data_IF_621004723966
#
_entry.id   IF_621004723966
#
_cell.length_a   1.000
_cell.length_b   1.000
_cell.length_c   1.000
_cell.angle_alpha   90.00
_cell.angle_beta   90.00
_cell.angle_gamma   90.00
#
_symmetry.space_group_name_H-M   'P 1'
#
loop_
_entity.id
_entity.type
_entity.pdbx_description
1 polymer ?
#
# COMPACT_ATOMS: atom_id res chain seq x y z
N UNK A 1 -9.74 15.08 -7.57
CA UNK A 1 -9.91 15.67 -6.16
C UNK A 1 -9.40 16.81 -6.02
N UNK A 2 -10.51 17.82 -5.42
CA UNK A 2 -9.63 18.95 -5.50
C UNK A 2 -9.09 19.29 -3.89
N UNK A 3 -7.56 19.82 -4.57
CA UNK A 3 -6.64 20.11 -2.97
C UNK A 3 -7.76 20.52 -1.88
N UNK A 4 -8.02 21.21 -1.74
CA UNK A 4 -8.95 21.38 -0.66
C UNK A 4 -9.83 20.54 -0.16
N UNK A 5 -10.99 19.93 -0.98
CA UNK A 5 -11.18 18.46 -0.22
C UNK A 5 -10.59 17.66 0.48
N UNK A 6 -9.70 17.05 -0.28
CA UNK A 6 -8.39 16.25 0.40
C UNK A 6 -8.08 16.54 1.55
N UNK A 7 -7.58 17.57 1.58
CA UNK A 7 -7.24 18.55 3.25
C UNK A 7 -8.40 18.46 4.34
N UNK A 8 -9.40 18.82 4.16
CA UNK A 8 -10.60 18.86 4.84
C UNK A 8 -11.08 17.26 5.34
N UNK A 9 -10.79 16.35 4.44
CA UNK A 9 -10.78 15.10 4.35
C UNK A 9 -9.60 14.67 5.78
N UNK A 10 -8.43 15.37 5.47
CA UNK A 10 -7.04 14.51 6.37
C UNK A 10 -7.66 15.12 7.27
N UNK A 11 -7.56 16.68 7.76
CA UNK A 11 -8.03 16.73 9.07
C UNK A 11 -9.23 16.29 10.05
N UNK A 12 -10.25 15.95 9.15
CA UNK A 12 -11.51 15.39 10.09
C UNK A 12 -10.78 14.17 10.52
N UNK A 13 -10.17 13.30 10.10
CA UNK A 13 -9.57 12.03 10.44
C UNK A 13 -8.54 11.97 11.46
N UNK A 14 -7.74 13.80 12.03
CA UNK A 14 -6.37 14.06 13.10
C UNK A 14 -7.12 14.40 13.89
N UNK A 15 -8.21 14.87 13.37
CA UNK A 15 -9.12 15.45 14.49
C UNK A 15 -9.71 14.33 15.70
N UNK A 16 -9.95 13.39 14.88
CA UNK A 16 -10.62 12.05 16.11
C UNK A 16 -9.66 11.31 16.49
N UNK A 17 -8.31 11.32 16.25
CA UNK A 17 -7.28 10.95 17.30
C UNK A 17 -5.97 11.17 16.93
N UNK A 18 -5.06 11.76 17.82
CA UNK A 18 -3.50 11.87 17.47
C UNK A 18 -3.09 10.59 17.11
N UNK A 19 -3.03 9.33 17.73
CA UNK A 19 -2.76 8.27 17.55
C UNK A 19 -3.11 7.82 16.19
N UNK A 20 -1.67 7.05 14.65
CA UNK A 20 -2.41 7.61 13.22
C UNK A 20 -2.95 5.86 13.21
N UNK A 21 -2.63 4.80 14.48
CA UNK A 21 -2.90 3.50 14.44
C UNK A 21 -4.65 3.41 14.26
N UNK A 22 -5.44 4.59 15.02
CA UNK A 22 -6.68 4.90 15.23
C UNK A 22 -7.43 5.24 13.58
N UNK A 23 -6.44 6.31 13.08
CA UNK A 23 -6.62 6.63 11.41
C UNK A 23 -7.63 5.45 10.81
N UNK A 24 -8.61 6.30 10.01
CA UNK A 24 -9.31 5.14 8.82
C UNK A 24 -8.05 5.12 7.38
N UNK A 25 -7.57 6.20 7.45
CA UNK A 25 -6.41 6.76 6.26
C UNK A 25 -5.28 7.49 6.79
N UNK A 26 -3.92 7.36 6.21
CA UNK A 26 -3.19 7.76 6.08
C UNK A 26 -2.36 8.14 5.08
N UNK A 27 -1.68 9.11 4.78
CA UNK A 27 -1.22 10.56 3.86
C UNK A 27 0.54 10.80 3.84
N UNK A 28 1.38 10.28 5.46
CA UNK A 28 2.09 10.21 5.91
C UNK A 28 3.52 9.15 5.94
N UNK A 29 4.41 9.50 5.15
CA UNK A 29 5.20 8.14 5.46
C UNK A 29 5.72 7.54 6.70
N UNK A 30 6.02 8.85 8.06
CA UNK A 30 5.96 8.83 9.19
C UNK A 30 4.87 7.74 9.49
N UNK A 31 3.28 8.10 9.74
CA UNK A 31 2.76 7.62 10.42
C UNK A 31 2.28 6.17 9.58
N UNK A 32 2.58 6.05 8.33
CA UNK A 32 2.45 4.30 8.00
C UNK A 32 3.92 3.60 8.30
N UNK A 33 4.70 4.28 8.69
CA UNK A 33 6.04 3.48 9.19
C UNK A 33 6.08 3.48 10.44
N UNK A 34 5.43 3.98 11.29
CA UNK A 34 5.14 3.51 12.63
C UNK A 34 3.71 2.80 12.96
N UNK A 35 2.67 2.92 11.88
CA UNK A 35 2.03 1.54 11.88
C UNK A 35 2.28 -0.01 11.36
N UNK A 36 2.89 -0.08 10.47
CA UNK A 36 3.91 -1.25 9.92
C UNK A 36 4.65 -1.41 11.04
N UNK A 37 5.35 -0.58 11.63
CA UNK A 37 6.50 -1.11 13.00
C UNK A 37 5.67 -1.94 14.05
N UNK A 38 4.70 -1.90 13.79
CA UNK A 38 3.67 -2.01 15.06
C UNK A 38 3.48 -3.51 14.94
N UNK A 39 3.69 -4.76 15.42
CA UNK A 39 3.30 -6.24 14.71
C UNK A 39 2.00 -6.68 15.39
N UNK A 40 0.92 -5.32 15.32
CA UNK A 40 -0.46 -6.10 16.13
C UNK A 40 -1.15 -6.17 14.45
N UNK A 41 -2.08 -6.52 14.57
CA UNK A 41 -3.72 -6.35 13.52
C UNK A 41 -3.81 -4.90 13.86
N UNK A 42 -4.23 -4.02 12.54
CA UNK A 42 -5.19 -3.31 12.46
C UNK A 42 -6.04 -3.43 11.70
N UNK A 43 -6.84 -2.74 12.27
CA UNK A 43 -8.38 -2.97 11.78
C UNK A 43 -9.23 -1.66 11.38
N UNK A 44 -8.37 -0.59 12.29
CA UNK A 44 -9.04 0.83 11.71
C UNK A 44 -8.40 1.57 10.50
N UNK A 45 -7.27 0.87 10.12
CA UNK A 45 -6.91 1.75 8.40
C UNK A 45 -7.65 0.59 7.55
N UNK A 46 -7.92 1.89 6.33
CA UNK A 46 -8.60 1.57 5.45
C UNK A 46 -7.88 1.69 3.88
N UNK A 47 -7.27 3.02 4.09
CA UNK A 47 -6.86 3.65 2.75
C UNK A 47 -5.09 3.90 3.28
N UNK A 48 -4.23 3.97 2.41
CA UNK A 48 -2.78 5.07 3.02
C UNK A 48 -2.73 5.19 0.93
N UNK A 49 -2.17 6.23 1.10
CA UNK A 49 -1.87 6.96 0.21
C UNK A 49 -0.66 7.59 0.32
N UNK A 50 0.52 7.63 -0.18
CA UNK A 50 2.05 8.23 0.01
C UNK A 50 2.55 8.31 -1.58
N UNK A 51 2.67 9.93 -1.54
CA UNK A 51 3.63 10.20 -2.67
C UNK A 51 4.94 10.66 -1.68
N UNK A 52 5.76 9.69 -2.48
CA UNK A 52 7.35 9.66 -1.73
C UNK A 52 8.45 9.49 -2.61
N UNK A 53 9.54 9.84 -2.52
CA UNK A 53 11.08 9.13 -3.14
C UNK A 53 11.47 7.91 -2.39
N UNK A 54 11.55 7.62 -1.10
CA UNK A 54 11.73 6.90 -0.34
C UNK A 54 11.24 5.60 0.19
N UNK A 55 10.65 5.25 -0.86
CA UNK A 55 9.53 3.94 -0.82
C UNK A 55 10.47 2.51 -0.44
N UNK A 56 11.41 2.58 -0.88
CA UNK A 56 12.68 1.69 -0.33
C UNK A 56 12.99 1.34 0.89
N UNK A 57 13.22 2.26 1.86
CA UNK A 57 13.76 2.73 3.24
C UNK A 57 12.06 1.97 4.29
N UNK A 58 10.77 2.27 3.43
CA UNK A 58 9.29 1.54 3.74
C UNK A 58 9.75 -0.13 3.88
N UNK A 59 9.82 -0.43 2.45
CA UNK A 59 9.48 -1.98 2.14
C UNK A 59 11.29 -2.91 2.78
N UNK A 60 12.27 -2.08 3.06
CA UNK A 60 13.45 -3.03 3.34
C UNK A 60 13.11 -3.26 4.80
N UNK A 61 12.93 -2.08 5.39
CA UNK A 61 12.68 -1.99 6.89
C UNK A 61 11.67 -3.45 7.38
N UNK A 62 10.34 -3.95 6.88
CA UNK A 62 10.03 -4.79 6.92
C UNK A 62 8.90 -5.51 6.00
N UNK A 63 9.42 -6.55 5.40
CA UNK A 63 8.07 -6.98 4.34
C UNK A 63 7.28 -7.68 4.68
N UNK A 64 6.94 -7.51 5.88
CA UNK A 64 5.75 -8.68 6.49
C UNK A 64 4.49 -7.55 6.74
N UNK A 65 4.54 -6.64 6.92
CA UNK A 65 3.60 -5.30 7.43
C UNK A 65 2.46 -5.10 7.17
N UNK A 66 1.88 -5.15 5.64
CA UNK A 66 1.02 -4.54 5.33
C UNK A 66 -0.02 -5.87 5.54
N UNK A 67 0.54 -6.91 5.42
CA UNK A 67 -0.55 -8.24 6.01
C UNK A 67 -1.28 -8.15 7.52
N UNK A 68 -0.64 -7.05 8.32
CA UNK A 68 -1.57 -6.82 9.45
C UNK A 68 -2.31 -5.64 9.27
N UNK A 69 -2.84 -5.51 8.12
CA UNK A 69 -3.90 -4.26 7.64
C UNK A 69 -4.90 -4.55 7.44
N UNK A 70 -5.59 -5.26 8.04
CA UNK A 70 -6.76 -6.39 7.39
C UNK A 70 -8.13 -5.65 6.76
N UNK A 71 -7.96 -4.52 6.88
CA UNK A 71 -9.33 -3.73 6.67
C UNK A 71 -8.43 -3.08 5.28
N UNK A 72 -7.71 -2.85 4.97
CA UNK A 72 -6.87 -2.05 4.16
C UNK A 72 -7.43 -2.26 2.36
N UNK A 73 -8.43 -1.41 2.03
CA UNK A 73 -9.27 -1.22 0.89
C UNK A 73 -8.53 0.03 -0.30
N UNK A 74 -7.59 0.60 0.10
CA UNK A 74 -7.15 1.51 -0.73
C UNK A 74 -5.83 1.27 -0.34
N UNK A 75 -4.81 0.66 -1.62
CA UNK A 75 -3.19 1.85 -1.49
C UNK A 75 -2.67 2.56 -2.55
N UNK A 76 -2.25 3.42 -2.77
CA UNK A 76 -1.69 4.31 -3.90
C UNK A 76 -0.40 4.54 -3.38
N UNK A 77 0.75 4.39 -4.03
CA UNK A 77 1.93 4.41 -3.97
C UNK A 77 2.44 5.07 -4.96
N UNK A 78 3.27 6.33 -4.95
CA UNK A 78 3.58 7.40 -6.23
C UNK A 78 4.99 7.36 -5.49
N UNK A 79 5.86 7.04 -6.41
CA UNK A 79 7.89 7.36 -6.12
C UNK A 79 8.08 7.76 -7.33
N UNK A 80 9.11 8.92 -6.91
CA UNK A 80 9.39 9.41 -7.69
C UNK A 80 10.56 9.40 -8.82
N UNK A 81 11.30 8.18 -8.50
CA UNK A 81 12.50 7.01 -9.12
C UNK A 81 12.54 5.87 -8.25
N UNK A 82 13.13 4.72 -8.89
CA UNK A 82 13.30 3.61 -8.13
C UNK A 82 15.08 4.15 -8.44
N UNK A 83 15.84 3.95 -7.17
CA UNK A 83 17.25 3.90 -7.13
C UNK A 83 18.01 2.86 -7.72
N UNK A 84 18.59 2.85 -9.02
CA UNK A 84 19.35 1.50 -9.59
C UNK A 84 19.75 0.32 -8.50
N UNK A 85 20.07 0.91 -7.26
CA UNK A 85 20.36 -0.21 -6.56
C UNK A 85 19.59 -1.11 -5.09
N UNK A 86 18.22 -0.14 -5.60
CA UNK A 86 17.13 -0.77 -4.76
C UNK A 86 16.93 -2.37 -4.74
N UNK A 87 17.11 -3.50 -4.30
CA UNK A 87 16.95 -4.84 -4.34
C UNK A 87 15.88 -5.54 -4.02
N UNK A 88 15.80 -5.86 -5.46
CA UNK A 88 14.68 -6.39 -5.67
C UNK A 88 13.84 -7.28 -4.63
N UNK A 89 12.59 -7.45 -4.06
CA UNK A 89 12.35 -8.41 -3.29
C UNK A 89 10.91 -9.37 -4.10
N UNK A 90 10.92 -10.39 -3.23
CA UNK A 90 10.66 -11.55 -3.89
C UNK A 90 8.57 -11.28 -4.00
N UNK A 91 8.24 -10.63 -2.90
CA UNK A 91 6.48 -10.43 -2.73
C UNK A 91 6.84 -9.76 -1.38
N UNK A 92 5.49 -9.13 -0.99
CA UNK A 92 4.93 -8.54 -0.26
C UNK A 92 3.48 -8.91 0.32
N UNK A 93 3.66 -9.35 1.63
CA UNK A 93 2.14 -9.97 2.00
C UNK A 93 1.38 -8.84 1.89
N UNK A 94 0.15 -8.98 1.39
CA UNK A 94 -1.29 -8.15 1.08
C UNK A 94 -2.42 -8.11 1.60
N UNK A 95 -3.59 -6.98 2.01
CA UNK A 95 -4.79 -8.01 3.04
C UNK A 95 -5.31 -8.02 1.73
N UNK A 96 -6.31 -9.21 1.99
CA UNK A 96 -7.02 -9.49 0.83
C UNK A 96 -8.29 -8.73 1.00
N UNK A 97 -8.65 -7.59 1.43
CA UNK A 97 -9.99 -6.50 1.07
C UNK A 97 -9.05 -5.66 0.50
N UNK A 98 -8.40 -5.73 -0.14
CA UNK A 98 -7.66 -4.49 -0.76
C UNK A 98 -8.64 -4.59 -2.16
N UNK A 99 -9.19 -3.05 -2.54
CA UNK A 99 -10.38 -2.87 -3.41
C UNK A 99 -9.39 -2.44 -4.96
N UNK A 100 -8.32 -1.34 -4.25
CA UNK A 100 -7.58 -0.63 -5.19
C UNK A 100 -5.92 -0.88 -4.80
N UNK A 101 -4.81 -1.16 -6.19
CA UNK A 101 -3.68 -1.13 -5.64
C UNK A 101 -3.27 -0.13 -7.05
N UNK A 102 -2.66 0.76 -6.41
CA UNK A 102 -1.93 1.72 -7.43
C UNK A 102 -0.50 1.50 -6.53
N UNK A 103 0.70 1.27 -7.86
CA UNK A 103 2.41 1.36 -7.32
C UNK A 103 2.96 1.81 -8.76
N UNK A 104 3.48 2.65 -8.26
CA UNK A 104 4.51 2.72 -9.31
C UNK A 104 5.80 3.02 -8.92
N UNK A 105 6.40 2.39 -10.07
CA UNK A 105 7.94 1.26 -9.41
C UNK A 105 8.05 0.42 -8.37
N UNK A 106 7.11 -0.46 -9.28
CA UNK A 106 6.73 -1.78 -8.15
C UNK A 106 8.21 -2.71 -7.96
N UNK A 107 8.33 -2.59 -6.79
CA UNK A 107 9.70 -3.52 -6.32
C UNK A 107 9.47 -5.01 -6.26
N UNK A 108 8.64 -5.50 -6.32
CA UNK A 108 8.09 -7.32 -6.33
C UNK A 108 7.90 -7.73 -7.42
N UNK A 109 8.70 -9.10 -7.77
CA UNK A 109 8.60 -9.95 -9.04
C UNK A 109 7.03 -10.62 -8.48
N UNK A 110 6.72 -11.40 -7.44
CA UNK A 110 5.53 -11.98 -7.51
C UNK A 110 4.68 -11.20 -6.56
N UNK A 111 3.01 -11.43 -6.28
CA UNK A 111 2.30 -11.80 -4.91
C UNK A 111 2.55 -12.61 -4.25
N UNK A 112 2.51 -12.41 -2.88
CA UNK A 112 2.92 -13.44 -2.00
C UNK A 112 1.39 -14.36 -1.90
N UNK A 113 1.62 -15.56 -1.77
CA UNK A 113 1.00 -16.62 -1.94
C UNK A 113 -0.35 -16.88 -1.03
N UNK A 114 -0.10 -15.92 -0.08
CA UNK A 114 -1.38 -15.67 0.85
C UNK A 114 -2.19 -15.03 0.35
N UNK A 115 -1.66 -14.09 -0.64
CA UNK A 115 -3.19 -13.03 -1.28
C UNK A 115 -4.33 -13.88 -2.12
N UNK A 116 -4.93 -13.41 -1.77
CA UNK A 116 -6.34 -13.66 -2.59
C UNK A 116 -7.28 -12.51 -2.76
N UNK A 117 -6.71 -12.25 -4.24
CA UNK A 117 -7.31 -10.54 -4.49
C UNK A 117 -9.44 -10.60 -5.02
N UNK A 118 -9.92 -11.04 -4.08
CA UNK A 118 -11.17 -11.38 -4.41
C UNK A 118 -12.14 -10.32 -4.35
N UNK A 119 -11.61 -9.14 -3.97
CA UNK A 119 -12.13 -8.04 -3.84
C UNK A 119 -11.43 -6.84 -4.68
N UNK A 120 -10.44 -7.22 -5.15
CA UNK A 120 -9.71 -6.75 -5.72
C UNK A 120 -10.75 -5.55 -7.27
N UNK A 121 -10.43 -4.97 -7.32
CA UNK A 121 -11.32 -4.12 -8.37
C UNK A 121 -9.91 -3.45 -9.33
N UNK A 122 -9.88 -2.50 -9.25
CA UNK A 122 -8.00 -1.39 -9.47
C UNK A 122 -6.69 -2.16 -9.23
N UNK A 123 -6.07 -3.05 -10.14
CA UNK A 123 -4.59 -3.03 -10.18
C UNK A 123 -4.08 -1.89 -11.39
N UNK A 124 -2.97 -1.33 -10.96
CA UNK A 124 -2.07 -0.70 -11.82
C UNK A 124 -1.06 -0.59 -10.91
N UNK A 125 -0.04 -1.57 -11.64
CA UNK A 125 1.30 -1.75 -11.49
C UNK A 125 2.15 -0.96 -12.61
N UNK A 126 3.27 0.03 -12.29
CA UNK A 126 3.72 0.57 -13.33
C UNK A 126 5.35 0.56 -13.21
N UNK A 127 6.33 0.35 -14.27
CA UNK A 127 7.57 0.90 -13.97
C UNK A 127 8.49 -0.09 -13.21
N UNK A 128 7.83 -1.32 -13.20
CA UNK A 128 8.25 -2.31 -12.04
C UNK A 128 8.77 -3.68 -12.60
N UNK A 129 9.07 -4.29 -11.52
CA UNK A 129 9.71 -5.69 -11.94
C UNK A 129 9.05 -7.18 -11.85
N UNK A 130 7.28 -6.28 -11.83
CA UNK A 130 6.53 -7.66 -11.73
C UNK A 130 7.00 -9.19 -13.12
N UNK A 131 7.33 -9.88 -12.92
CA UNK A 131 7.38 -10.96 -14.05
C UNK A 131 5.94 -11.85 -13.90
N UNK A 132 5.47 -12.13 -12.99
CA UNK A 132 4.02 -12.80 -13.04
C UNK A 132 2.60 -12.49 -12.18
N UNK A 133 1.71 -12.05 -12.83
CA UNK A 133 0.73 -11.58 -12.18
C UNK A 133 -0.13 -12.47 -11.01
N UNK A 134 -0.56 -14.03 -11.50
CA UNK A 134 -0.88 -14.88 -10.84
C UNK A 134 -0.61 -16.05 -11.65
N UNK A 135 -0.78 -17.05 -10.39
CA UNK A 135 -1.02 -18.48 -10.86
C UNK A 135 -1.73 -18.73 -11.39
N UNK A 136 -2.84 -18.50 -11.52
CA UNK A 136 -4.53 -19.34 -11.96
C UNK A 136 -4.81 -17.65 -12.93
N UNK A 137 -5.88 -18.25 -14.15
CA UNK A 137 -6.27 -17.08 -14.67
C UNK A 137 -7.53 -16.01 -14.21
N UNK A 138 -7.20 -15.05 -13.83
CA UNK A 138 -8.11 -13.90 -13.22
C UNK A 138 -7.82 -12.67 -14.12
N UNK A 139 -9.05 -12.50 -15.06
CA UNK A 139 -9.46 -12.01 -15.68
C UNK A 139 -9.40 -10.45 -14.58
N UNK A 140 -8.96 -9.37 -14.98
CA UNK A 140 -8.79 -8.64 -14.32
C UNK A 140 -8.95 -7.29 -15.73
N UNK A 141 -10.04 -6.61 -15.94
CA UNK A 141 -9.63 -5.69 -16.98
C UNK A 141 -8.34 -4.34 -16.53
N UNK A 142 -7.70 -4.27 -17.27
CA UNK A 142 -6.50 -3.53 -17.48
C UNK A 142 -7.01 -1.90 -17.83
N UNK A 143 -7.61 -1.22 -17.72
CA UNK A 143 -8.03 -0.07 -17.87
C UNK A 143 -6.91 1.28 -17.49
#
# INVERSE_FOLDING_TARGET
MHDMLEEMGKDIVRQGSRDPRKHSRLWSLKDVNQVLNYNKVNKSIEGIKLLTTRIGDLLLSRPSSFGNIFNLRYLHFRTGHFLEDEKLLESVPLPNELRYYFWMFYPFKYFSPSFKPKNLVVLKLQFGYMEQLWNDIIRILLI
#
